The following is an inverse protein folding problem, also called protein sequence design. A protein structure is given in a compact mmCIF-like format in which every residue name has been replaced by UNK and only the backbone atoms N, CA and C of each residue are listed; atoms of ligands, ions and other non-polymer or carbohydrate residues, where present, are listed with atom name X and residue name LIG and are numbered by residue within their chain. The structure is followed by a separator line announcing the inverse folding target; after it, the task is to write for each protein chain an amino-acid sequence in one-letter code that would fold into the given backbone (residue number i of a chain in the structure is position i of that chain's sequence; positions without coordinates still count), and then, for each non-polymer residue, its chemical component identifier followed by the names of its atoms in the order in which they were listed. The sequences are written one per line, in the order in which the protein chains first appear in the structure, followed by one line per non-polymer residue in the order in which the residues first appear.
data_IF_456174437990
#
_entry.id   IF_456174437990
#
_cell.length_a   1.000
_cell.length_b   1.000
_cell.length_c   1.000
_cell.angle_alpha   90.00
_cell.angle_beta   90.00
_cell.angle_gamma   90.00
#
_symmetry.space_group_name_H-M   'P 1'
#
loop_
_entity.id
_entity.type
_entity.pdbx_description
1 polymer ?
#
# COMPACT_ATOMS: atom_id res chain seq x y z
N UNK A 1 -37.16 -13.08 9.03
CA UNK A 1 -36.79 -11.66 10.17
C UNK A 1 -35.72 -11.75 9.73
N UNK A 2 -35.27 -11.15 8.75
CA UNK A 2 -33.12 -10.97 8.32
C UNK A 2 -32.79 -10.05 9.59
N UNK A 3 -32.68 -10.18 10.55
CA UNK A 3 -31.81 -9.56 11.76
C UNK A 3 -30.22 -9.58 11.15
N UNK A 4 -29.82 -8.74 10.07
CA UNK A 4 -28.12 -8.89 9.93
C UNK A 4 -27.53 -7.73 10.45
N UNK A 5 -27.58 -8.10 11.72
CA UNK A 5 -26.96 -7.50 13.05
C UNK A 5 -25.62 -6.99 12.22
N UNK A 6 -25.46 -5.72 11.81
CA UNK A 6 -24.20 -5.04 10.81
C UNK A 6 -23.73 -4.32 11.45
N UNK A 7 -22.33 -3.87 11.59
CA UNK A 7 -21.94 -2.52 11.83
C UNK A 7 -21.05 -2.17 11.08
N UNK A 8 -20.82 -0.74 10.40
CA UNK A 8 -19.71 -0.25 9.60
C UNK A 8 -18.87 0.57 9.95
N UNK A 9 -17.60 0.34 9.10
CA UNK A 9 -16.60 1.58 9.34
C UNK A 9 -16.33 2.34 7.92
N UNK A 10 -16.75 3.30 8.18
CA UNK A 10 -16.27 4.46 6.77
C UNK A 10 -14.73 5.07 7.17
N UNK A 11 -13.72 4.79 5.74
CA UNK A 11 -12.45 5.48 5.90
C UNK A 11 -11.86 5.29 7.29
N UNK A 12 -11.71 4.18 7.62
CA UNK A 12 -10.85 3.68 8.75
C UNK A 12 -9.28 2.85 7.76
N UNK A 13 -8.45 2.91 9.29
CA UNK A 13 -6.98 3.04 8.72
C UNK A 13 -6.75 1.29 8.91
N UNK A 14 -5.76 0.67 8.56
CA UNK A 14 -5.25 -0.27 8.45
C UNK A 14 -4.31 -0.14 9.47
N UNK A 15 -4.32 -0.52 10.65
CA UNK A 15 -3.05 -0.43 11.22
C UNK A 15 -1.95 -1.90 11.71
N UNK A 16 -2.72 -2.79 11.24
CA UNK A 16 -2.29 -4.25 11.25
C UNK A 16 -2.48 -5.52 10.32
N UNK A 17 -1.77 -6.04 9.89
CA UNK A 17 -2.34 -7.78 9.13
C UNK A 17 -1.88 -8.41 9.67
N UNK A 18 -2.44 -9.32 10.30
CA UNK A 18 -1.90 -10.88 10.85
C UNK A 18 -2.42 -12.11 10.54
N UNK A 19 -1.64 -13.22 9.91
CA UNK A 19 -1.94 -14.09 9.30
C UNK A 19 -0.97 -15.18 10.27
N UNK A 20 -1.49 -16.06 10.11
CA UNK A 20 -1.21 -17.02 11.19
C UNK A 20 -2.35 -18.74 11.54
N UNK A 21 -1.33 -19.25 12.16
CA UNK A 21 -2.37 -20.87 12.48
C UNK A 21 -3.67 -20.51 13.22
N UNK A 22 -3.44 -19.66 13.95
CA UNK A 22 -4.76 -18.81 14.76
C UNK A 22 -5.64 -18.24 14.57
N UNK A 23 -5.43 -17.83 13.42
CA UNK A 23 -7.07 -17.15 12.31
C UNK A 23 -5.91 -16.14 11.76
N UNK A 24 -6.74 -15.51 11.13
CA UNK A 24 -6.63 -14.21 10.11
C UNK A 24 -7.11 -12.88 10.82
N UNK A 25 -6.69 -12.01 10.83
CA UNK A 25 -7.03 -10.22 11.43
C UNK A 25 -6.80 -9.07 10.84
N UNK A 26 -7.42 -8.31 10.90
CA UNK A 26 -6.89 -7.04 10.85
C UNK A 26 -7.53 -5.76 11.51
N UNK A 27 -6.27 -5.21 11.94
CA UNK A 27 -6.84 -4.04 12.81
C UNK A 27 -6.74 -3.12 12.09
N UNK A 28 -8.27 -2.44 12.55
CA UNK A 28 -8.46 -0.75 11.84
C UNK A 28 -8.58 -0.36 13.01
N UNK A 29 -7.83 1.23 12.85
CA UNK A 29 -8.31 2.29 13.68
C UNK A 29 -9.07 3.59 13.05
N UNK A 30 -10.47 3.63 13.49
CA UNK A 30 -11.74 4.72 12.82
C UNK A 30 -11.89 5.32 13.56
N UNK A 31 -12.61 6.46 12.99
CA UNK A 31 -13.66 7.21 14.07
C UNK A 31 -15.10 7.35 13.72
N UNK A 32 -15.74 6.71 14.86
CA UNK A 32 -17.23 6.34 15.08
C UNK A 32 -17.89 8.09 14.97
N UNK A 33 -17.49 9.01 15.31
CA UNK A 33 -17.69 10.41 15.27
C UNK A 33 -16.48 11.76 14.90
N UNK A 34 -16.66 11.63 13.63
CA UNK A 34 -15.25 12.49 12.90
C UNK A 34 -15.38 14.24 13.23
N UNK A 35 -16.65 14.35 13.29
CA UNK A 35 -16.58 16.04 14.26
C UNK A 35 -16.93 15.91 16.14
N UNK A 36 -16.52 15.18 16.29
CA UNK A 36 -17.09 14.84 18.00
C UNK A 36 -15.78 15.22 18.85
N UNK A 37 -14.58 15.55 17.91
CA UNK A 37 -13.22 15.30 18.96
C UNK A 37 -13.03 14.36 19.88
N UNK A 38 -13.58 13.09 19.28
CA UNK A 38 -13.56 12.04 19.80
C UNK A 38 -12.35 10.65 19.50
N UNK A 39 -11.19 10.44 20.15
CA UNK A 39 -9.89 9.71 19.63
C UNK A 39 -10.27 8.48 18.69
N UNK A 40 -9.38 8.09 18.07
CA UNK A 40 -9.74 6.64 16.96
C UNK A 40 -9.81 5.93 18.26
N UNK A 41 -10.68 5.21 17.80
CA UNK A 41 -11.40 3.71 18.34
C UNK A 41 -10.57 2.40 17.39
N UNK A 42 -10.39 1.63 17.97
CA UNK A 42 -9.40 0.48 17.26
C UNK A 42 -10.03 -0.47 17.19
N UNK A 43 -10.55 -1.48 16.60
CA UNK A 43 -10.89 -3.23 16.25
C UNK A 43 -10.38 -4.23 15.83
N UNK A 44 -10.39 -5.03 16.13
CA UNK A 44 -9.93 -6.33 15.42
C UNK A 44 -10.92 -7.02 14.61
N UNK A 45 -10.90 -7.11 13.29
CA UNK A 45 -11.67 -7.59 12.59
C UNK A 45 -11.06 -8.76 11.99
N UNK A 46 -11.46 -10.18 12.65
CA UNK A 46 -11.26 -11.53 12.38
C UNK A 46 -12.01 -11.71 10.95
N UNK A 47 -11.02 -12.61 9.54
CA UNK A 47 -11.44 -12.66 8.65
C UNK A 47 -11.39 -13.82 8.71
N UNK A 48 -12.14 -14.46 7.82
CA UNK A 48 -12.49 -15.91 7.70
C UNK A 48 -12.66 -16.30 6.15
N UNK A 49 -12.83 -17.35 5.44
CA UNK A 49 -13.61 -17.71 4.35
C UNK A 49 -14.17 -17.61 3.82
N UNK A 50 -15.11 -16.62 4.22
CA UNK A 50 -16.40 -16.13 4.08
C UNK A 50 -16.83 -14.39 3.98
N UNK A 51 -15.18 -13.81 3.90
CA UNK A 51 -14.86 -12.38 3.91
C UNK A 51 -14.64 -11.96 2.74
N UNK A 52 -15.51 -11.36 2.22
CA UNK A 52 -14.92 -10.37 0.64
C UNK A 52 -14.46 -9.47 1.07
N UNK A 53 -13.11 -9.80 0.70
CA UNK A 53 -12.02 -8.62 0.70
C UNK A 53 -11.92 -7.88 -0.94
N UNK A 54 -12.47 -6.43 -1.19
CA UNK A 54 -12.17 -6.12 -2.39
C UNK A 54 -11.22 -4.86 -2.78
N UNK A 55 -10.34 -4.80 -4.03
CA UNK A 55 -10.02 -3.48 -4.04
C UNK A 55 -10.90 -2.27 -4.51
N UNK A 56 -10.15 -1.59 -4.90
CA UNK A 56 -10.73 -0.08 -5.21
C UNK A 56 -11.58 0.07 -6.35
N UNK A 57 -11.28 -0.57 -7.04
CA UNK A 57 -12.25 -1.54 -8.24
C UNK A 57 -13.34 -2.52 -7.97
N UNK A 58 -13.55 -2.46 -7.06
CA UNK A 58 -14.21 -3.64 -6.70
C UNK A 58 -14.21 -5.21 -6.77
N UNK A 59 -13.21 -5.17 -7.40
CA UNK A 59 -12.38 -6.78 -7.43
C UNK A 59 -12.33 -7.42 -6.39
N UNK A 60 -12.43 -9.14 -6.41
CA UNK A 60 -12.36 -9.77 -4.80
C UNK A 60 -10.41 -9.85 -5.02
N UNK A 61 -10.08 -9.74 -4.24
CA UNK A 61 -8.57 -10.16 -3.69
C UNK A 61 -8.35 -10.51 -2.35
N UNK A 62 -7.15 -11.36 -2.22
CA UNK A 62 -6.55 -11.84 -1.18
C UNK A 62 -6.52 -11.49 -0.33
N UNK A 63 -6.34 -11.44 1.10
CA UNK A 63 -6.39 -10.65 2.63
C UNK A 63 -4.64 -10.28 2.75
N UNK A 64 -3.77 -11.01 1.22
CA UNK A 64 -2.10 -10.60 1.57
C UNK A 64 -2.15 -9.38 0.85
N UNK A 65 -3.43 -9.30 0.04
CA UNK A 65 -2.97 -7.81 -0.25
C UNK A 65 -3.57 -6.47 0.30
N UNK A 66 -3.93 -6.89 1.69
CA UNK A 66 -4.21 -5.91 2.44
C UNK A 66 -2.93 -5.38 3.52
N UNK A 67 -2.74 -3.93 3.18
CA UNK A 67 -1.19 -3.83 4.37
C UNK A 67 -1.40 -2.63 4.80
N UNK A 68 -0.99 -2.43 5.91
CA UNK A 68 -1.13 -1.68 6.63
C UNK A 68 -0.83 0.30 6.43
N UNK A 69 -1.74 0.85 6.49
CA UNK A 69 -1.82 2.07 6.20
C UNK A 69 -3.17 2.43 5.24
N UNK A 70 -3.43 0.93 4.73
CA UNK A 70 -4.48 1.32 3.48
C UNK A 70 -5.71 1.98 4.43
N UNK A 71 -6.33 2.29 3.35
CA UNK A 71 -7.68 3.15 3.63
C UNK A 71 -8.94 2.01 3.92
N UNK A 72 -9.95 1.48 4.08
CA UNK A 72 -10.87 0.53 4.02
C UNK A 72 -11.96 0.97 4.81
N UNK A 73 -13.48 0.74 3.66
CA UNK A 73 -14.76 0.33 4.25
C UNK A 73 -14.84 -0.86 5.34
N UNK A 74 -15.26 -0.55 5.89
CA UNK A 74 -15.82 -2.40 6.82
C UNK A 74 -17.50 -2.50 6.94
N UNK A 75 -17.63 -4.19 6.54
CA UNK A 75 -18.81 -4.46 7.20
C UNK A 75 -18.76 -5.42 8.11
N UNK A 76 -18.69 -5.15 9.38
CA UNK A 76 -18.79 -6.78 10.29
C UNK A 76 -19.85 -6.69 11.56
N UNK A 77 -19.94 -8.34 11.79
CA UNK A 77 -20.97 -8.99 13.25
C UNK A 77 -20.65 -7.01 14.12
N UNK A 78 -21.97 -7.11 14.73
CA UNK A 78 -22.25 -6.59 15.81
C UNK A 78 -21.69 -6.94 16.94
N UNK A 79 -21.78 -8.23 16.93
CA UNK A 79 -21.64 -9.04 18.32
C UNK A 79 -19.75 -9.22 18.32
N UNK A 80 -19.17 -8.24 19.12
CA UNK A 80 -18.09 -8.12 19.74
C UNK A 80 -17.47 -8.68 20.76
N UNK A 81 -16.52 -8.89 21.11
CA UNK A 81 -15.57 -9.69 22.18
C UNK A 81 -15.60 -8.67 22.97
N UNK A 82 -15.60 -8.71 24.30
CA UNK A 82 -15.02 -7.90 25.25
C UNK A 82 -13.74 -7.42 25.85
N UNK A 83 -12.60 -8.07 24.68
CA UNK A 83 -10.90 -7.86 24.82
C UNK A 83 -10.68 -6.08 24.07
N UNK A 84 -9.48 -5.66 24.37
CA UNK A 84 -8.77 -4.53 24.37
C UNK A 84 -7.83 -5.12 23.00
N UNK A 85 -8.23 -4.88 21.86
CA UNK A 85 -8.98 -3.87 21.22
C UNK A 85 -10.44 -4.70 20.97
N UNK A 86 -11.43 -4.58 20.93
CA UNK A 86 -12.55 -5.86 20.99
C UNK A 86 -12.34 -6.35 19.76
N UNK A 87 -13.16 -7.66 19.33
CA UNK A 87 -12.74 -8.21 18.36
C UNK A 87 -14.34 -8.57 17.08
N UNK A 88 -14.33 -8.86 16.68
CA UNK A 88 -15.13 -8.71 15.69
C UNK A 88 -15.44 -9.97 14.39
N UNK A 89 -16.19 -10.56 13.85
CA UNK A 89 -16.15 -11.18 12.44
C UNK A 89 -16.90 -9.81 11.31
N UNK A 90 -15.32 -10.01 10.90
CA UNK A 90 -15.97 -9.59 9.16
C UNK A 90 -16.51 -10.09 8.30
N UNK A 91 -17.52 -9.09 7.49
CA UNK A 91 -18.31 -9.63 6.11
C UNK A 91 -17.64 -9.31 5.21
N UNK A 92 -17.44 -7.84 5.22
CA UNK A 92 -16.60 -7.24 4.00
C UNK A 92 -15.57 -5.69 4.57
N UNK A 93 -13.95 -6.27 3.50
CA UNK A 93 -13.45 -5.36 3.83
C UNK A 93 -13.17 -4.88 2.33
N UNK A 94 -13.03 -3.44 2.14
CA UNK A 94 -13.21 -2.69 1.08
C UNK A 94 -11.88 -1.58 1.09
N UNK A 95 -10.66 -1.93 0.17
CA UNK A 95 -10.04 -0.74 0.10
C UNK A 95 -10.56 0.48 -0.89
N UNK A 96 -10.79 1.51 -0.02
CA UNK A 96 -10.81 3.25 -0.77
C UNK A 96 -9.78 3.15 -1.28
N UNK A 97 -8.21 3.17 0.04
CA UNK A 97 -6.90 4.16 -0.60
C UNK A 97 -5.98 3.07 0.12
N UNK A 98 -4.37 3.21 -0.94
CA UNK A 98 -3.31 3.05 -0.37
C UNK A 98 -2.86 4.09 0.77
N UNK A 99 -2.16 4.23 1.65
CA UNK A 99 -0.87 4.96 1.83
C UNK A 99 0.19 4.70 1.43
N UNK A 100 0.64 6.31 0.58
CA UNK A 100 1.63 5.70 0.14
C UNK A 100 2.58 5.75 1.15
N UNK A 101 2.94 4.57 1.50
CA UNK A 101 4.05 4.49 2.66
C UNK A 101 5.47 3.95 0.88
N UNK A 102 6.14 5.36 1.17
CA UNK A 102 7.17 5.76 0.52
C UNK A 102 8.51 5.29 0.58
N UNK A 103 9.35 4.83 0.08
CA UNK A 103 10.68 4.63 0.08
C UNK A 103 11.56 5.24 -0.26
N UNK A 104 13.04 5.13 -0.18
CA UNK A 104 13.82 5.88 -0.90
C UNK A 104 15.01 4.86 -1.52
N UNK A 105 15.36 4.40 -2.76
CA UNK A 105 16.46 4.01 -2.81
C UNK A 105 17.55 4.91 -3.96
N UNK A 106 18.73 5.48 -3.38
CA UNK A 106 19.98 5.32 -4.27
C UNK A 106 20.38 4.06 -4.90
N UNK A 107 20.48 4.66 -6.60
CA UNK A 107 21.36 3.59 -7.13
C UNK A 107 21.66 4.46 -8.65
N UNK A 108 22.54 3.52 -9.44
CA UNK A 108 23.03 3.95 -10.72
C UNK A 108 22.19 3.59 -11.62
N UNK A 109 21.63 3.88 -12.55
CA UNK A 109 20.77 4.34 -13.89
C UNK A 109 21.67 2.96 -14.52
N UNK A 110 21.46 1.61 -14.60
CA UNK A 110 22.14 0.27 -15.50
C UNK A 110 21.03 0.65 -17.19
N UNK A 111 19.58 0.51 -16.98
CA UNK A 111 18.92 0.58 -18.17
C UNK A 111 17.50 1.23 -17.89
N UNK A 112 17.19 1.63 -19.01
CA UNK A 112 15.86 2.47 -19.69
C UNK A 112 14.95 1.85 -20.40
N UNK A 113 13.84 1.80 -20.26
CA UNK A 113 12.43 1.35 -20.97
C UNK A 113 12.34 2.41 -21.38
N UNK A 114 11.60 2.98 -22.78
CA UNK A 114 10.89 4.41 -23.38
C UNK A 114 9.75 3.71 -23.56
N UNK A 115 9.80 2.59 -23.64
CA UNK A 115 8.09 2.34 -24.48
C UNK A 115 7.24 2.41 -22.99
N UNK A 116 7.89 1.53 -21.91
CA UNK A 116 7.65 1.03 -20.88
C UNK A 116 7.57 2.38 -19.42
N UNK A 117 8.29 3.58 -19.98
CA UNK A 117 7.93 4.28 -18.98
C UNK A 117 9.11 4.06 -17.71
N UNK A 118 9.78 2.77 -17.91
CA UNK A 118 10.36 2.19 -16.82
C UNK A 118 11.88 2.21 -16.64
N UNK A 119 12.76 2.24 -15.67
CA UNK A 119 14.36 2.31 -15.43
C UNK A 119 14.81 1.05 -14.34
N UNK A 120 16.22 0.75 -14.66
CA UNK A 120 16.38 -0.41 -13.79
C UNK A 120 17.84 0.07 -13.10
N UNK A 121 17.81 0.16 -11.51
CA UNK A 121 18.62 0.86 -10.88
C UNK A 121 19.90 -0.35 -10.11
N UNK A 122 21.18 -0.44 -10.13
CA UNK A 122 22.35 -0.66 -9.26
C UNK A 122 22.62 0.02 -7.88
N UNK A 123 22.49 -0.63 -7.03
CA UNK A 123 22.93 0.84 -5.61
C UNK A 123 24.68 -0.68 -5.79
N UNK A 124 25.66 0.62 -5.59
CA UNK A 124 26.60 0.35 -5.20
C UNK A 124 27.63 -0.96 -6.11
N UNK A 125 26.95 -1.41 -7.25
CA UNK A 125 27.11 -2.49 -8.20
C UNK A 125 27.31 -3.50 -7.98
N UNK A 126 26.55 -3.28 -6.66
CA UNK A 126 25.80 -4.96 -6.03
C UNK A 126 24.66 -5.94 -6.87
N UNK A 127 24.96 -6.32 -7.52
CA UNK A 127 23.40 -6.79 -8.67
C UNK A 127 22.64 -8.03 -7.88
N UNK A 128 22.71 -7.77 -6.34
CA UNK A 128 21.20 -8.46 -5.23
C UNK A 128 20.35 -7.42 -5.12
N UNK A 129 20.93 -6.04 -5.49
CA UNK A 129 20.19 -4.62 -5.30
C UNK A 129 19.46 -4.36 -6.58
N UNK A 130 19.18 -5.14 -7.57
CA UNK A 130 18.79 -4.82 -8.90
C UNK A 130 17.17 -4.38 -8.51
N UNK A 131 17.02 -3.18 -9.00
CA UNK A 131 15.23 -2.91 -9.16
C UNK A 131 14.96 -2.54 -10.11
N UNK A 132 13.75 -2.60 -10.72
CA UNK A 132 13.30 -1.74 -11.86
C UNK A 132 12.42 -1.04 -11.36
N UNK A 133 12.06 0.60 -11.72
CA UNK A 133 11.34 1.39 -11.46
C UNK A 133 10.01 1.75 -12.57
N UNK A 134 8.82 1.20 -12.52
CA UNK A 134 7.57 2.05 -13.13
C UNK A 134 7.40 3.27 -12.65
N UNK A 135 7.80 4.46 -13.81
CA UNK A 135 7.37 5.83 -13.60
C UNK A 135 6.00 6.23 -13.41
N UNK A 136 5.56 6.48 -12.58
CA UNK A 136 3.82 6.87 -12.46
C UNK A 136 3.46 8.09 -13.71
N UNK A 137 2.52 8.61 -13.83
CA UNK A 137 2.52 8.99 -15.01
C UNK A 137 2.47 10.79 -13.82
N UNK A 138 1.94 10.86 -12.83
CA UNK A 138 2.62 12.25 -12.35
C UNK A 138 3.73 12.03 -11.27
N UNK A 139 4.37 11.01 -11.51
CA UNK A 139 5.89 11.11 -11.28
C UNK A 139 6.99 12.75 -11.12
N UNK A 140 7.53 12.82 -10.26
CA UNK A 140 8.33 14.34 -10.63
C UNK A 140 9.97 13.68 -10.89
N UNK A 141 10.00 14.41 -11.97
CA UNK A 141 11.54 14.01 -12.68
C UNK A 141 12.37 14.83 -12.47
N UNK A 142 13.23 15.04 -11.87
CA UNK A 142 14.64 16.22 -11.77
C UNK A 142 15.54 16.40 -12.08
N UNK A 143 16.23 17.57 -12.26
CA UNK A 143 17.46 17.15 -12.45
C UNK A 143 18.85 17.55 -11.33
N UNK A 144 19.46 17.34 -11.46
CA UNK A 144 20.51 17.52 -10.21
C UNK A 144 20.58 18.85 -9.51
N UNK A 145 19.84 20.11 -10.44
CA UNK A 145 19.52 21.23 -9.57
C UNK A 145 18.43 21.37 -9.16
N UNK A 146 17.67 20.34 -9.16
CA UNK A 146 16.35 19.97 -8.54
C UNK A 146 14.95 20.62 -9.13
N UNK A 147 15.62 20.63 -10.93
CA UNK A 147 14.64 21.37 -12.04
C UNK A 147 13.78 19.85 -12.61
N UNK A 148 12.60 20.26 -12.95
CA UNK A 148 12.11 19.36 -13.57
C UNK A 148 12.60 19.04 -14.77
N UNK A 149 12.70 17.72 -15.38
CA UNK A 149 13.26 16.94 -16.73
C UNK A 149 12.48 16.07 -17.23
N UNK A 150 12.60 16.12 -18.71
CA UNK A 150 11.68 14.74 -19.23
C UNK A 150 12.49 13.33 -19.01
N UNK A 151 11.78 12.48 -18.86
CA UNK A 151 11.74 10.82 -19.03
C UNK A 151 12.84 10.84 -19.47
N UNK A 152 12.50 10.93 -21.03
CA UNK A 152 13.70 10.85 -22.27
C UNK A 152 15.26 11.84 -21.78
N UNK A 153 15.89 11.87 -20.56
CA UNK A 153 17.22 12.70 -20.01
C UNK A 153 17.53 11.76 -19.35
N UNK A 154 16.67 10.43 -18.69
CA UNK A 154 17.21 9.63 -18.01
C UNK A 154 17.72 8.79 -18.69
N UNK A 155 19.16 8.16 -18.84
CA UNK A 155 19.99 7.40 -19.20
C UNK A 155 20.85 6.95 -18.34
N UNK A 156 21.33 5.57 -19.11
CA UNK A 156 22.21 4.94 -18.17
C UNK A 156 23.85 5.53 -17.29
N UNK A 157 24.06 5.48 -16.60
CA UNK A 157 25.31 5.55 -15.58
C UNK A 157 24.97 6.94 -15.20
N UNK A 158 23.65 7.58 -15.03
CA UNK A 158 23.26 8.40 -14.01
C UNK A 158 23.04 8.09 -12.47
N UNK A 159 23.40 8.85 -11.45
CA UNK A 159 23.22 8.39 -10.23
C UNK A 159 22.00 8.83 -9.73
N UNK A 160 21.12 8.00 -9.37
CA UNK A 160 19.53 8.85 -9.11
C UNK A 160 19.34 8.34 -7.69
N UNK A 161 18.45 9.53 -6.85
CA UNK A 161 17.89 8.94 -5.85
C UNK A 161 15.89 8.94 -6.46
N UNK A 162 15.79 7.90 -6.37
CA UNK A 162 14.38 7.47 -6.30
C UNK A 162 13.25 7.16 -4.88
N UNK A 163 11.95 8.31 -4.82
CA UNK A 163 11.74 8.04 -3.85
C UNK A 163 9.98 7.08 -4.95
N UNK A 164 9.59 6.05 -4.30
CA UNK A 164 8.94 4.96 -4.56
C UNK A 164 7.88 4.31 -3.72
N UNK A 165 7.03 3.66 -4.17
CA UNK A 165 6.36 2.72 -3.33
C UNK A 165 7.04 1.79 -2.51
N UNK A 166 6.82 1.47 -1.11
CA UNK A 166 7.17 0.71 0.14
C UNK A 166 6.91 -0.75 -0.73
N UNK A 167 6.07 -1.05 -1.81
CA UNK A 167 5.87 -2.32 -1.89
C UNK A 167 6.35 -2.99 -3.56
N UNK A 168 6.92 -4.33 -3.51
CA UNK A 168 7.72 -4.31 -4.91
C UNK A 168 7.08 -6.42 -5.01
N UNK A 169 6.73 -6.15 -6.58
CA UNK A 169 6.58 -7.21 -7.14
C UNK A 169 7.20 -8.16 -6.86
N UNK A 170 7.08 -9.79 -6.51
CA UNK A 170 7.79 -11.14 -6.01
C UNK A 170 8.68 -11.64 -7.44
N UNK A 171 8.92 -10.62 -8.33
CA UNK A 171 9.93 -10.85 -9.67
C UNK A 171 11.37 -10.59 -9.54
N UNK A 172 12.33 -11.10 -10.65
CA UNK A 172 13.36 -11.10 -10.66
C UNK A 172 13.94 -9.95 -12.23
N UNK A 173 14.16 -8.94 -12.00
CA UNK A 173 14.39 -7.98 -10.86
C UNK A 173 12.97 -7.31 -10.25
N UNK A 174 12.95 -7.07 -8.84
CA UNK A 174 11.57 -6.68 -8.21
C UNK A 174 11.68 -5.34 -8.81
N UNK A 175 10.36 -5.27 -8.91
CA UNK A 175 9.88 -4.20 -9.63
C UNK A 175 8.78 -3.46 -8.75
N UNK A 176 8.76 -1.88 -8.87
CA UNK A 176 7.79 -0.76 -8.16
C UNK A 176 7.60 0.12 -8.53
N UNK A 177 6.62 1.29 -8.13
CA UNK A 177 6.20 2.16 -8.85
C UNK A 177 7.23 3.37 -8.16
N UNK A 178 7.78 4.18 -8.94
CA UNK A 178 8.23 5.62 -8.60
C UNK A 178 7.22 6.93 -8.71
N UNK A 179 7.74 7.74 -7.62
CA UNK A 179 6.82 8.90 -7.46
C UNK A 179 7.72 10.09 -7.47
N UNK A 180 9.12 9.95 -7.44
CA UNK A 180 9.98 10.98 -7.88
C UNK A 180 11.32 10.36 -8.20
N UNK A 181 11.70 10.60 -9.10
CA UNK A 181 13.47 10.45 -9.32
C UNK A 181 13.97 11.89 -9.29
N UNK A 182 15.17 11.96 -8.82
CA UNK A 182 16.04 12.95 -8.80
C UNK A 182 17.88 12.56 -9.01
N UNK A 183 18.11 13.20 -10.24
CA UNK A 183 19.36 12.89 -10.06
C UNK A 183 20.18 13.57 -9.33
N UNK A 184 21.13 12.76 -9.05
CA UNK A 184 22.33 13.48 -7.47
C UNK A 184 23.54 13.50 -8.13
#
# INVERSE_FOLDING_TARGET
MDNTFLTQITNGTIEDVETGRNGSFVLVSYRDCPNCGMDNQTIRLNVSNNTVILDEKHNRIPLRSLQKGMTVNAAFSNATTRSIPPQAAAYVIQIVGRALQEEVTVGRIVDVDRQNRSFTTISDGNLSSVIRFNVADDAQILNSFGRPMNFVNLVPGLRVRVRHAAFMTMSIPPQTTAFEVRVI
#
